data_IF_311848111778
#
_entry.id   IF_311848111778
#
_cell.length_a   1.000
_cell.length_b   1.000
_cell.length_c   1.000
_cell.angle_alpha   90.00
_cell.angle_beta   90.00
_cell.angle_gamma   90.00
#
_symmetry.space_group_name_H-M   'P 1'
#
loop_
_entity.id
_entity.type
_entity.pdbx_description
1 polymer ?
#
# COMPACT_ATOMS: atom_id res chain seq x y z
N UNK A 1 23.06 -18.02 -9.65
CA UNK A 1 22.45 -16.73 -9.32
C UNK A 1 22.36 -16.28 -11.04
N UNK A 2 21.29 -14.83 -10.85
CA UNK A 2 21.17 -14.32 -12.14
C UNK A 2 21.28 -12.72 -11.36
N UNK A 3 22.30 -11.72 -12.13
CA UNK A 3 22.30 -10.78 -11.93
C UNK A 3 20.82 -9.47 -12.17
N UNK A 4 20.50 -8.72 -11.26
CA UNK A 4 19.24 -8.03 -11.64
C UNK A 4 19.78 -6.31 -10.81
N UNK A 5 19.16 -5.40 -11.41
CA UNK A 5 19.37 -4.39 -11.29
C UNK A 5 17.88 -4.03 -10.79
N UNK A 6 17.41 -3.30 -9.68
CA UNK A 6 16.42 -2.19 -9.53
C UNK A 6 16.66 -1.22 -8.77
N UNK A 7 15.25 -0.57 -8.66
CA UNK A 7 15.59 0.74 -7.98
C UNK A 7 14.65 0.68 -6.82
N UNK A 8 14.72 0.46 -5.50
CA UNK A 8 13.93 0.65 -4.43
C UNK A 8 13.87 1.81 -3.53
N UNK A 9 12.69 2.32 -3.04
CA UNK A 9 12.46 3.47 -2.56
C UNK A 9 13.38 4.64 -3.26
N UNK A 10 14.45 4.96 -3.94
CA UNK A 10 14.72 5.73 -5.39
C UNK A 10 16.32 5.64 -4.99
N UNK A 11 16.80 4.20 -4.23
CA UNK A 11 18.14 3.84 -4.47
C UNK A 11 18.03 2.49 -5.29
N UNK A 12 19.11 2.86 -6.06
CA UNK A 12 19.52 1.56 -6.62
C UNK A 12 20.37 0.54 -6.37
N UNK A 13 19.89 -0.60 -6.61
CA UNK A 13 20.70 -1.96 -5.61
C UNK A 13 20.47 -2.74 -7.10
N UNK A 14 21.87 -3.56 -7.26
CA UNK A 14 22.47 -4.33 -8.37
C UNK A 14 22.91 -6.06 -7.37
N UNK A 15 22.41 -6.88 -7.65
CA UNK A 15 22.49 -7.54 -6.69
C UNK A 15 22.58 -9.07 -7.56
N UNK A 16 22.91 -10.16 -7.07
CA UNK A 16 22.85 -11.24 -7.56
C UNK A 16 21.78 -12.54 -7.01
N UNK A 17 20.64 -12.69 -7.21
CA UNK A 17 19.87 -13.19 -6.68
C UNK A 17 19.53 -14.42 -7.00
N UNK A 18 19.15 -15.73 -6.18
CA UNK A 18 18.06 -16.82 -7.11
C UNK A 18 17.61 -16.71 -7.83
N UNK A 19 17.08 -17.58 -8.68
CA UNK A 19 16.07 -17.56 -9.95
C UNK A 19 14.91 -17.63 -9.10
N UNK A 20 14.89 -18.49 -8.75
CA UNK A 20 13.44 -18.62 -7.28
C UNK A 20 13.21 -17.56 -6.33
N UNK A 21 14.10 -16.64 -6.20
CA UNK A 21 13.72 -15.83 -4.94
C UNK A 21 12.81 -14.82 -5.09
N UNK A 22 11.33 -15.40 -4.22
CA UNK A 22 10.55 -14.22 -4.10
C UNK A 22 11.05 -12.68 -4.30
N UNK A 23 10.35 -11.61 -4.38
CA UNK A 23 10.37 -10.36 -4.14
C UNK A 23 10.39 -9.46 -2.86
N UNK A 24 9.43 -10.16 -2.17
CA UNK A 24 9.25 -9.58 -0.73
C UNK A 24 10.42 -10.41 0.32
N UNK A 25 10.93 -11.04 0.00
CA UNK A 25 12.26 -11.93 0.89
C UNK A 25 13.55 -11.24 0.02
N UNK A 26 13.71 -11.08 -0.89
CA UNK A 26 14.68 -9.87 -1.71
C UNK A 26 14.66 -8.38 -0.70
N UNK A 27 13.74 -8.06 -0.82
CA UNK A 27 13.19 -6.35 -0.57
C UNK A 27 13.21 -6.75 1.15
N UNK A 28 13.00 -7.79 2.06
CA UNK A 28 12.90 -7.39 3.58
C UNK A 28 14.71 -8.02 3.86
N UNK A 29 14.86 -9.36 3.40
CA UNK A 29 16.28 -10.01 3.68
C UNK A 29 16.94 -9.73 3.49
N UNK A 30 17.09 -9.29 1.94
CA UNK A 30 18.74 -8.47 1.29
C UNK A 30 18.54 -7.27 2.03
N UNK A 31 17.61 -6.32 1.21
CA UNK A 31 18.00 -4.93 0.88
C UNK A 31 17.71 -4.50 2.68
N UNK A 32 16.90 -4.99 3.79
CA UNK A 32 16.88 -4.68 4.51
C UNK A 32 14.97 -3.62 5.08
N UNK A 33 14.17 -3.95 3.47
CA UNK A 33 13.98 -2.97 3.54
C UNK A 33 12.01 -3.73 4.34
N UNK A 34 12.30 -4.10 5.34
CA UNK A 34 11.15 -4.43 6.38
C UNK A 34 9.89 -4.11 6.68
N UNK A 35 9.86 -2.50 6.30
CA UNK A 35 8.52 -2.59 6.27
C UNK A 35 7.38 -2.62 5.27
N UNK A 36 7.96 -4.15 4.50
CA UNK A 36 6.62 -5.00 4.02
C UNK A 36 6.53 -6.23 4.10
N UNK A 37 5.34 -6.53 5.34
CA UNK A 37 5.26 -7.94 6.05
C UNK A 37 4.68 -8.93 5.45
N UNK A 38 5.13 -9.94 5.79
CA UNK A 38 4.48 -10.98 5.07
C UNK A 38 3.53 -11.90 6.25
N UNK A 39 1.98 -11.85 5.71
CA UNK A 39 1.34 -12.20 6.18
C UNK A 39 0.92 -13.78 5.69
N UNK A 40 0.70 -14.17 4.39
CA UNK A 40 0.24 -15.55 4.29
C UNK A 40 1.62 -15.70 3.71
N UNK A 41 1.92 -15.44 2.85
CA UNK A 41 3.53 -15.69 1.94
C UNK A 41 2.76 -16.39 0.30
N UNK A 42 0.79 -16.31 0.15
CA UNK A 42 0.42 -16.82 -1.05
C UNK A 42 -0.74 -16.34 -2.14
N UNK A 43 -0.24 -14.93 -1.63
CA UNK A 43 -1.06 -13.64 -2.40
C UNK A 43 -2.38 -13.37 -1.62
N UNK A 44 -2.82 -14.11 -0.27
CA UNK A 44 -4.38 -13.91 -0.42
C UNK A 44 -4.62 -12.58 0.72
N UNK A 45 -3.39 -12.04 1.43
CA UNK A 45 -3.68 -11.30 2.57
C UNK A 45 -3.54 -9.69 1.89
N UNK A 46 -2.68 -9.70 0.61
CA UNK A 46 -1.87 -8.06 0.54
C UNK A 46 -1.35 -7.43 1.38
N UNK A 47 -0.91 -7.98 2.77
CA UNK A 47 0.24 -7.28 3.48
C UNK A 47 1.70 -7.16 3.09
N UNK A 48 1.56 -7.88 1.91
CA UNK A 48 3.52 -7.50 1.25
C UNK A 48 2.75 -6.92 0.02
N UNK A 49 1.92 -5.88 -0.35
CA UNK A 49 1.94 -4.80 -1.48
C UNK A 49 2.61 -3.43 -1.77
N UNK A 50 3.32 -3.74 -2.62
CA UNK A 50 4.50 -2.85 -2.43
C UNK A 50 4.18 -2.19 -3.98
N UNK A 51 4.37 -1.38 -4.80
CA UNK A 51 4.14 -0.28 -6.31
C UNK A 51 5.47 -0.61 -6.99
N UNK A 52 4.98 -1.53 -7.94
CA UNK A 52 6.04 -1.59 -8.84
C UNK A 52 5.65 -0.95 -10.18
N UNK A 53 6.84 0.23 -10.75
CA UNK A 53 6.53 1.07 -11.71
C UNK A 53 5.07 1.88 -11.73
N UNK A 54 4.51 2.05 -10.69
CA UNK A 54 3.15 2.52 -10.08
C UNK A 54 2.25 2.06 -9.78
N UNK A 55 2.49 0.35 -9.85
CA UNK A 55 1.12 -0.07 -9.79
C UNK A 55 1.10 -0.87 -8.62
N UNK A 56 0.29 -1.59 -7.90
CA UNK A 56 -0.22 -2.33 -6.81
C UNK A 56 0.29 -3.67 -7.13
N UNK A 57 1.36 -4.32 -6.87
CA UNK A 57 1.38 -5.71 -6.62
C UNK A 57 1.73 -6.38 -5.52
N UNK A 58 1.01 -7.58 -5.34
CA UNK A 58 1.44 -8.45 -4.16
C UNK A 58 2.86 -8.99 -3.97
N UNK A 59 4.21 -8.48 -3.57
CA UNK A 59 5.75 -8.96 -3.80
C UNK A 59 5.78 -10.59 -3.54
N UNK A 60 4.97 -10.81 -2.40
CA UNK A 60 5.09 -12.60 -2.11
C UNK A 60 4.33 -13.43 -3.96
N UNK A 61 4.21 -12.97 -4.78
CA UNK A 61 3.89 -12.97 -6.21
C UNK A 61 4.52 -13.18 -7.30
N UNK A 62 5.69 -12.54 -7.12
CA UNK A 62 6.48 -11.66 -7.95
C UNK A 62 8.41 -12.36 -7.39
N UNK A 63 8.51 -13.11 -8.51
CA UNK A 63 9.92 -13.16 -8.15
C UNK A 63 11.17 -12.12 -8.64
N UNK A 64 12.12 -11.80 -7.93
CA UNK A 64 12.89 -11.04 -7.95
C UNK A 64 13.57 -10.55 -9.50
N UNK A 65 13.86 -11.93 -9.93
CA UNK A 65 14.19 -11.95 -11.33
C UNK A 65 13.27 -10.91 -11.90
N UNK A 66 12.09 -11.06 -12.09
CA UNK A 66 10.92 -10.23 -12.85
C UNK A 66 10.90 -8.69 -12.70
N UNK A 67 11.51 -8.08 -11.53
CA UNK A 67 11.72 -6.58 -11.16
C UNK A 67 12.77 -6.29 -11.50
N UNK A 68 13.72 -7.23 -12.30
CA UNK A 68 14.81 -5.92 -13.34
C UNK A 68 14.33 -4.83 -14.24
N UNK A 69 15.37 -4.06 -13.69
CA UNK A 69 15.23 -2.44 -13.97
C UNK A 69 13.90 -1.91 -13.75
N UNK A 70 13.09 -2.31 -13.07
CA UNK A 70 11.64 -2.15 -12.34
C UNK A 70 12.39 -1.13 -10.80
N UNK A 71 11.31 0.26 -11.31
CA UNK A 71 10.94 0.44 -9.91
C UNK A 71 10.08 0.61 -8.60
N UNK A 72 10.41 0.21 -7.62
CA UNK A 72 9.89 -0.25 -6.69
C UNK A 72 9.59 0.96 -5.30
N UNK A 73 8.79 1.02 -5.35
CA UNK A 73 8.24 1.97 -3.78
C UNK A 73 7.53 0.80 -3.01
N UNK A 74 8.40 0.82 -1.59
CA UNK A 74 7.73 0.15 -0.54
C UNK A 74 7.04 1.86 0.60
N UNK A 75 6.53 0.97 1.69
CA UNK A 75 5.75 1.68 2.41
C UNK A 75 6.87 3.04 2.79
N UNK A 76 8.25 2.35 3.05
CA UNK A 76 9.44 3.48 3.57
C UNK A 76 9.88 4.55 2.50
N UNK A 77 9.94 4.45 1.54
CA UNK A 77 10.15 5.39 0.17
C UNK A 77 8.75 6.17 0.33
N UNK A 78 7.69 5.48 0.66
CA UNK A 78 6.28 6.64 0.21
C UNK A 78 6.41 8.32 0.87
N UNK A 79 6.45 8.24 2.22
CA UNK A 79 7.36 9.59 2.65
C UNK A 79 7.99 10.55 1.94
N UNK A 80 7.99 11.65 2.17
CA UNK A 80 8.96 12.63 1.60
C UNK A 80 9.51 13.30 2.66
N UNK A 81 10.85 13.26 3.36
CA UNK A 81 11.41 13.41 4.53
C UNK A 81 10.69 13.35 4.98
N UNK A 82 10.08 14.11 6.54
CA UNK A 82 9.73 14.59 7.39
C UNK A 82 7.75 14.14 7.22
N UNK A 83 7.66 14.44 6.04
CA UNK A 83 6.48 14.63 5.52
C UNK A 83 6.21 13.57 4.87
N UNK A 84 4.43 12.99 6.05
CA UNK A 84 4.07 12.34 5.48
C UNK A 84 3.14 12.25 4.45
N UNK A 85 2.89 11.34 3.37
CA UNK A 85 1.93 11.41 2.35
C UNK A 85 0.43 11.42 2.46
N UNK A 86 -0.27 11.99 2.18
CA UNK A 86 -1.71 12.37 2.39
C UNK A 86 -2.37 11.45 3.16
N UNK A 87 -1.97 9.57 2.02
CA UNK A 87 -3.06 8.52 2.11
C UNK A 87 -2.04 8.09 3.52
N UNK A 88 -0.90 7.85 3.96
CA UNK A 88 -0.91 7.85 5.15
C UNK A 88 -0.87 9.26 6.39
N UNK A 89 -0.86 10.18 6.50
CA UNK A 89 -1.81 10.89 7.31
C UNK A 89 -3.11 10.70 7.37
N UNK A 90 -3.64 10.38 6.17
CA UNK A 90 -5.20 10.36 6.63
C UNK A 90 -5.32 9.15 7.95
N UNK A 91 -4.80 7.54 7.52
CA UNK A 91 -5.02 6.66 8.23
C UNK A 91 -4.79 7.06 9.72
N UNK A 92 -3.35 7.68 9.78
CA UNK A 92 -3.49 8.09 11.09
C UNK A 92 -4.56 8.89 11.93
N UNK A 93 -5.09 10.11 11.28
CA UNK A 93 -5.90 10.92 11.54
C UNK A 93 -7.38 10.19 11.75
N UNK A 94 -8.04 9.55 10.72
CA UNK A 94 -8.73 8.93 10.38
C UNK A 94 -9.19 7.57 11.13
N UNK A 95 -8.66 6.94 12.20
CA UNK A 95 -8.22 5.98 12.45
C UNK A 95 -8.43 4.37 12.05
N UNK A 96 -7.16 4.92 10.56
CA UNK A 96 -7.49 3.52 9.78
C UNK A 96 -6.73 2.24 9.64
N UNK A 97 -6.09 2.28 11.15
CA UNK A 97 -5.48 1.07 12.02
C UNK A 97 -5.59 1.32 12.81
N UNK A 98 -5.31 0.16 13.52
CA UNK A 98 -5.38 -0.73 15.10
C UNK A 98 -3.68 -1.58 15.00
N UNK A 99 -3.75 -2.76 15.14
CA UNK A 99 -2.58 -3.33 15.11
C UNK A 99 -1.50 -3.23 14.24
N UNK A 100 -1.74 -2.23 12.85
CA UNK A 100 -0.45 -1.68 12.03
C UNK A 100 -0.14 -2.75 11.34
N UNK A 101 -0.79 -3.88 10.79
CA UNK A 101 0.42 -4.74 10.20
C UNK A 101 -0.21 -5.01 8.94
N UNK A 102 -1.28 -5.53 8.39
CA UNK A 102 -1.81 -5.10 6.97
C UNK A 102 -1.77 -3.02 6.66
N UNK A 103 -1.13 -2.33 7.54
CA UNK A 103 -1.33 -0.89 7.47
C UNK A 103 -0.21 -0.47 6.15
N UNK A 104 0.93 -1.02 5.80
CA UNK A 104 1.92 -0.60 4.85
C UNK A 104 0.92 -1.06 3.49
N UNK A 105 0.92 -2.22 3.02
CA UNK A 105 -0.23 -2.90 1.94
C UNK A 105 -1.21 -2.11 1.66
N UNK A 106 -2.13 -1.78 2.25
CA UNK A 106 -3.60 -0.88 3.11
C UNK A 106 -2.84 0.37 2.21
N UNK A 107 -2.36 0.96 2.74
CA UNK A 107 -1.68 2.32 2.33
C UNK A 107 -1.26 2.12 0.55
N UNK A 108 -0.27 1.32 0.24
CA UNK A 108 0.32 1.51 -1.27
C UNK A 108 -0.81 0.96 -2.10
N UNK A 109 -1.45 0.18 -1.54
CA UNK A 109 -2.91 -0.14 -2.51
C UNK A 109 -4.23 1.09 -2.43
N UNK A 110 -4.02 1.86 -1.22
CA UNK A 110 -4.91 2.96 -1.56
C UNK A 110 -4.34 3.92 -2.29
N UNK A 111 -3.26 3.89 -2.67
CA UNK A 111 -2.41 5.09 -2.96
C UNK A 111 -2.46 4.85 -4.96
N UNK A 112 -2.48 3.73 -4.76
CA UNK A 112 -2.59 3.03 -6.79
C UNK A 112 -4.41 3.42 -6.69
N UNK A 113 -5.07 3.32 -6.41
CA UNK A 113 -6.39 3.33 -6.13
C UNK A 113 -6.44 4.80 -6.60
N UNK A 114 -6.22 5.68 -5.78
CA UNK A 114 -6.13 7.24 -6.06
C UNK A 114 -5.83 8.00 -7.07
N UNK A 115 -4.38 6.98 -7.75
CA UNK A 115 -3.47 7.59 -8.79
C UNK A 115 -4.75 7.24 -9.81
N UNK A 116 -4.86 6.20 -10.08
CA UNK A 116 -6.35 5.48 -11.06
C UNK A 116 -7.66 6.62 -10.74
N UNK A 117 -8.23 6.81 -10.05
CA UNK A 117 -9.46 7.40 -9.43
C UNK A 117 -9.23 8.52 -8.56
N UNK A 118 -9.05 9.73 -8.71
CA UNK A 118 -9.07 10.46 -7.71
C UNK A 118 -9.97 10.89 -7.13
N UNK A 119 -11.23 10.50 -7.41
CA UNK A 119 -12.82 10.88 -6.64
C UNK A 119 -13.40 9.75 -6.70
N UNK A 120 -12.92 8.65 -6.09
CA UNK A 120 -13.67 7.31 -5.69
C UNK A 120 -14.87 7.30 -4.95
N UNK A 121 -16.11 6.86 -5.17
CA UNK A 121 -17.07 6.42 -4.09
C UNK A 121 -16.77 5.48 -3.18
N UNK A 122 -17.71 5.64 -1.97
CA UNK A 122 -17.08 4.53 -0.86
C UNK A 122 -17.23 2.97 -1.44
N UNK A 123 -17.82 2.64 -2.16
CA UNK A 123 -18.27 1.68 -2.96
C UNK A 123 -16.53 1.21 -3.50
N UNK A 124 -16.44 2.07 -4.73
CA UNK A 124 -15.25 1.86 -5.23
C UNK A 124 -14.05 1.85 -4.50
N UNK A 125 -13.71 2.39 -3.11
CA UNK A 125 -12.60 2.68 -2.13
C UNK A 125 -12.64 0.91 -1.68
N UNK A 126 -13.73 0.08 -1.34
CA UNK A 126 -13.93 -0.81 -0.71
C UNK A 126 -13.46 -2.17 -2.04
N UNK A 127 -14.04 -1.80 -3.14
CA UNK A 127 -13.49 -2.88 -4.46
C UNK A 127 -12.52 -2.48 -4.10
N UNK A 128 -11.52 -1.44 -4.70
CA UNK A 128 -10.60 -1.54 -4.49
C UNK A 128 -9.26 -1.60 -3.70
N UNK A 129 -9.77 -2.16 -3.11
CA UNK A 129 -9.07 -2.55 -1.51
C UNK A 129 -9.37 -4.15 -1.01
N UNK A 130 -10.37 -4.97 -1.81
CA UNK A 130 -10.64 -5.93 -1.58
C UNK A 130 -9.60 -7.17 -1.28
N UNK A 131 -8.52 -7.16 -2.69
CA UNK A 131 -7.08 -7.49 -2.33
C UNK A 131 -6.25 -7.66 -1.02
N UNK A 132 -6.49 -6.65 0.26
CA UNK A 132 -5.80 -6.25 1.07
C UNK A 132 -6.90 -6.71 2.40
N UNK A 133 -6.48 -7.87 3.23
CA UNK A 133 -7.44 -7.88 4.44
C UNK A 133 -7.01 -7.51 6.17
N UNK A 134 -7.58 -6.90 6.30
CA UNK A 134 -7.26 -5.88 7.86
C UNK A 134 -8.66 -6.91 8.79
N UNK A 135 -7.92 -7.48 9.59
CA UNK A 135 -8.48 -8.29 10.82
C UNK A 135 -9.50 -7.46 11.75
N UNK A 136 -8.93 -6.44 12.17
CA UNK A 136 -9.12 -5.45 13.12
C UNK A 136 -10.18 -4.44 13.55
N UNK A 137 -10.27 -3.78 12.05
CA UNK A 137 -10.96 -2.16 11.66
C UNK A 137 -12.43 -2.94 11.15
N UNK A 138 -12.37 -3.47 11.09
CA UNK A 138 -13.86 -3.93 9.79
C UNK A 138 -14.25 -2.88 8.89
N UNK A 139 -12.87 -2.11 8.44
CA UNK A 139 -12.63 -0.99 7.12
C UNK A 139 -13.29 0.48 7.08
N UNK A 140 -14.16 0.23 8.17
CA UNK A 140 -15.32 1.52 7.64
C UNK A 140 -14.17 3.13 8.21
N UNK A 141 -13.20 2.98 9.03
CA UNK A 141 -12.44 3.75 9.18
C UNK A 141 -11.32 3.67 8.16
N UNK A 142 -10.97 2.61 7.17
CA UNK A 142 -10.29 2.95 6.10
C UNK A 142 -10.81 3.16 5.21
N UNK A 143 -12.00 2.94 4.73
CA UNK A 143 -12.90 3.69 3.79
C UNK A 143 -12.74 5.51 3.99
N UNK A 144 -12.90 5.43 5.24
CA UNK A 144 -12.72 7.17 5.64
C UNK A 144 -11.74 7.78 5.28
N UNK A 145 -10.53 6.57 5.77
CA UNK A 145 -9.37 7.33 5.63
C UNK A 145 -8.77 7.61 4.01
N UNK A 146 -9.49 6.83 3.09
CA UNK A 146 -8.98 6.65 1.68
C UNK A 146 -9.87 8.04 1.10
N UNK A 147 -10.72 8.40 1.41
CA UNK A 147 -12.22 9.34 0.89
C UNK A 147 -11.16 10.72 1.50
N UNK A 148 -10.92 11.11 2.83
CA UNK A 148 -10.32 11.99 3.41
C UNK A 148 -8.83 12.27 2.86
N UNK A 149 -7.93 10.67 2.00
CA UNK A 149 -6.39 11.32 1.00
C UNK A 149 -7.41 11.89 -0.46
N UNK A 150 -7.97 11.11 -0.70
CA UNK A 150 -8.65 11.75 -1.79
C UNK A 150 -8.97 12.77 -1.98
N UNK A 151 -9.78 13.74 -0.64
CA UNK A 151 -10.09 15.25 -1.63
C UNK A 151 -9.09 16.05 -0.49
N UNK A 152 -8.05 15.31 0.11
CA UNK A 152 -6.57 16.47 0.21
C UNK A 152 -5.85 16.25 -0.97
N UNK A 153 -5.87 15.14 -1.32
CA UNK A 153 -5.08 15.02 -2.94
C UNK A 153 -5.76 15.88 -4.50
N UNK A 154 -6.61 16.07 -4.00
CA UNK A 154 -8.07 17.20 -5.26
C UNK A 154 -7.46 18.68 -5.12
N UNK A 155 -7.23 19.14 -3.63
CA UNK A 155 -6.85 20.21 -3.23
C UNK A 155 -8.62 21.22 -2.48
N UNK A 156 -8.97 19.59 -2.11
CA UNK A 156 -10.85 20.07 -1.49
C UNK A 156 -9.81 19.99 -0.40
N UNK A 157 -9.97 21.34 0.12
CA UNK A 157 -9.58 22.27 1.50
C UNK A 157 -10.62 22.12 2.65
N UNK A 158 -12.19 22.49 2.00
CA UNK A 158 -13.35 22.52 2.48
C UNK A 158 -14.06 21.70 3.05
N UNK A 159 -13.92 21.18 4.30
CA UNK A 159 -14.59 21.18 5.60
C UNK A 159 -14.57 19.08 5.26
N UNK A 160 -13.10 18.64 5.91
CA UNK A 160 -13.28 17.61 6.41
C UNK A 160 -14.06 17.24 7.76
N UNK A 161 -15.12 18.02 8.34
CA UNK A 161 -16.18 17.56 8.77
C UNK A 161 -16.76 16.32 8.38
N UNK A 162 -16.34 14.78 9.29
CA UNK A 162 -17.01 13.27 9.01
C UNK A 162 -18.35 13.12 8.33
N UNK A 163 -18.62 13.76 7.33
CA UNK A 163 -20.15 13.83 6.68
C UNK A 163 -20.23 11.93 7.05
N UNK A 164 -21.29 11.83 8.21
CA UNK A 164 -21.64 10.42 8.75
C UNK A 164 -22.32 9.68 7.87
N UNK A 165 -21.74 8.11 7.65
CA UNK A 165 -21.84 7.45 6.85
C UNK A 165 -23.78 7.24 6.96
N UNK A 166 -24.43 7.04 6.23
CA UNK A 166 -25.96 6.59 6.45
C UNK A 166 -25.97 5.65 7.50
N UNK A 167 -26.54 5.46 8.60
CA UNK A 167 -26.76 4.41 9.77
C UNK A 167 -27.43 3.55 8.66
N UNK A 168 -27.48 2.23 8.29
CA UNK A 168 -28.68 1.89 7.69
C UNK A 168 -28.51 0.45 6.66
N UNK A 169 -27.72 -0.48 6.98
CA UNK A 169 -28.43 -1.93 6.98
C UNK A 169 -28.41 -2.48 7.68
N UNK A 170 -29.50 -3.12 8.14
CA UNK A 170 -29.91 -4.09 9.71
C UNK A 170 -29.60 -5.14 8.56
N UNK A 171 -29.42 -6.63 10.18
CA UNK A 171 -29.52 -7.49 9.79
C UNK A 171 -29.88 -8.62 8.52
#
# INVERSE_FOLDING_TARGET
MTRVSMRVDRVRYDDEVEPRRLLVHHLRETLGRVGTPVGCDTSNCGACTVLIDGASVKSCSVLAVQADEAEITTIQGLADGPDLHPVQRAFREHHGLQCGYCTPGMVLAAVDLLTNNPDPTPDEVRHGLEGNLCRCTGYQNIVRAVLAAAAEMRGDTSGATASALPAGVGA
#
